data_IF_260347432931
#
_entry.id   IF_260347432931
#
_cell.length_a   1.000
_cell.length_b   1.000
_cell.length_c   1.000
_cell.angle_alpha   90.00
_cell.angle_beta   90.00
_cell.angle_gamma   90.00
#
_symmetry.space_group_name_H-M   'P 1'
#
loop_
_entity.id
_entity.type
_entity.pdbx_description
1 polymer ?
#
# COMPACT_ATOMS: atom_id res chain seq x y z
N UNK A 1 -25.88 -7.02 8.54
CA UNK A 1 -24.65 -6.48 7.17
C UNK A 1 -25.43 -5.27 6.59
N UNK A 2 -26.15 -5.35 6.26
CA UNK A 2 -26.81 -4.00 5.11
C UNK A 2 -26.72 -3.30 5.43
N UNK A 3 -26.70 -2.52 6.61
CA UNK A 3 -26.56 -1.40 7.34
C UNK A 3 -24.78 -0.77 6.89
N UNK A 4 -23.90 -1.69 7.54
CA UNK A 4 -22.56 -1.21 7.21
C UNK A 4 -22.34 -1.59 5.56
N UNK A 5 -22.93 -2.33 4.70
CA UNK A 5 -23.06 -1.39 3.04
C UNK A 5 -23.26 -0.34 2.64
N UNK A 6 -24.45 0.06 3.52
CA UNK A 6 -25.16 1.50 3.09
C UNK A 6 -24.51 2.41 3.38
N UNK A 7 -23.34 2.45 4.83
CA UNK A 7 -22.58 3.45 5.07
C UNK A 7 -21.17 3.38 4.09
N UNK A 8 -20.73 2.13 4.08
CA UNK A 8 -19.80 2.19 3.07
C UNK A 8 -20.03 3.02 1.72
N UNK A 9 -21.55 2.46 1.36
CA UNK A 9 -21.73 3.23 -0.23
C UNK A 9 -21.72 4.64 -0.12
N UNK A 10 -22.35 5.57 1.36
CA UNK A 10 -22.45 6.69 1.56
C UNK A 10 -21.15 7.37 1.85
N UNK A 11 -20.13 6.39 1.72
CA UNK A 11 -18.57 7.19 2.27
C UNK A 11 -18.58 7.26 3.75
N UNK A 12 -19.11 6.93 4.81
CA UNK A 12 -19.16 6.86 6.41
C UNK A 12 -18.58 5.71 6.49
N UNK A 13 -16.93 5.03 6.00
CA UNK A 13 -16.48 3.71 6.63
C UNK A 13 -16.30 3.74 8.13
N UNK A 14 -16.40 5.34 8.63
CA UNK A 14 -16.01 4.78 10.39
C UNK A 14 -17.21 4.27 11.16
N UNK A 15 -18.59 4.84 10.43
CA UNK A 15 -19.62 4.98 11.23
C UNK A 15 -20.13 2.91 10.40
N UNK A 16 -19.81 2.72 9.60
CA UNK A 16 -19.90 1.56 9.31
C UNK A 16 -18.96 0.44 10.02
N UNK A 17 -17.52 0.87 10.59
CA UNK A 17 -16.70 -0.05 10.85
C UNK A 17 -17.45 0.26 13.04
N UNK A 18 -18.27 1.10 13.07
CA UNK A 18 -19.10 1.11 14.42
C UNK A 18 -20.10 0.45 14.63
N UNK A 19 -21.03 -0.12 13.50
CA UNK A 19 -22.09 -0.93 12.93
C UNK A 19 -21.36 -2.49 12.90
N UNK A 20 -20.00 -2.77 12.60
CA UNK A 20 -19.05 -4.08 12.16
C UNK A 20 -19.11 -4.37 13.54
N UNK A 21 -18.30 -3.51 14.67
CA UNK A 21 -18.21 -3.81 16.21
C UNK A 21 -19.31 -4.69 16.89
N UNK A 22 -20.44 -3.93 16.67
CA UNK A 22 -21.82 -4.45 17.13
C UNK A 22 -22.08 -5.49 16.60
N UNK A 23 -21.64 -5.95 15.26
CA UNK A 23 -21.96 -7.61 15.15
C UNK A 23 -20.94 -8.38 15.95
N UNK A 24 -21.14 -9.00 16.64
CA UNK A 24 -20.13 -10.69 17.55
C UNK A 24 -19.73 -11.81 16.32
N UNK A 25 -20.83 -12.14 15.09
CA UNK A 25 -20.36 -13.38 14.37
C UNK A 25 -19.34 -12.62 13.16
N UNK A 26 -17.93 -12.89 13.63
CA UNK A 26 -17.23 -12.49 12.89
C UNK A 26 -16.96 -13.29 11.36
N UNK A 27 -17.23 -13.81 10.91
CA UNK A 27 -17.40 -14.77 9.51
C UNK A 27 -16.56 -14.07 8.19
N UNK A 28 -16.54 -14.56 7.43
CA UNK A 28 -15.79 -14.18 6.12
C UNK A 28 -16.34 -12.92 5.48
N UNK A 29 -17.90 -12.83 5.68
CA UNK A 29 -18.48 -11.07 5.11
C UNK A 29 -17.81 -10.20 6.03
N UNK A 30 -17.77 -10.38 7.35
CA UNK A 30 -17.52 -9.32 7.98
C UNK A 30 -16.30 -8.48 7.50
N UNK A 31 -15.25 -9.73 7.78
CA UNK A 31 -13.82 -9.40 7.04
C UNK A 31 -13.76 -8.59 6.04
N UNK A 32 -14.51 -9.06 4.69
CA UNK A 32 -14.61 -8.41 3.90
C UNK A 32 -15.48 -6.71 3.68
N UNK A 33 -16.41 -6.76 4.44
CA UNK A 33 -16.68 -5.50 4.44
C UNK A 33 -15.76 -4.28 5.60
N UNK A 34 -14.85 -5.06 6.70
CA UNK A 34 -13.75 -4.36 6.88
C UNK A 34 -12.54 -4.08 6.61
N UNK A 35 -12.39 -4.84 5.70
CA UNK A 35 -11.54 -4.36 4.33
C UNK A 35 -11.57 -3.42 3.61
N UNK A 36 -12.91 -3.25 3.08
CA UNK A 36 -13.11 -2.62 1.83
C UNK A 36 -13.46 -1.16 3.00
N UNK A 37 -13.77 -1.07 4.46
CA UNK A 37 -14.07 0.50 4.89
C UNK A 37 -12.43 0.46 5.47
N UNK A 38 -11.61 -0.22 5.61
CA UNK A 38 -9.87 0.31 6.16
C UNK A 38 -9.37 0.76 4.86
N UNK A 39 -9.82 0.52 3.20
CA UNK A 39 -9.24 0.69 1.84
C UNK A 39 -9.97 2.07 2.20
N UNK A 40 -11.24 2.25 2.21
CA UNK A 40 -11.71 3.76 2.23
C UNK A 40 -11.46 4.79 2.84
N UNK A 41 -10.92 4.25 3.90
CA UNK A 41 -10.03 5.17 4.97
C UNK A 41 -8.48 5.13 4.59
N UNK A 42 -8.11 4.85 3.37
CA UNK A 42 -6.70 4.70 3.17
C UNK A 42 -5.61 3.65 3.66
N UNK A 43 -6.26 2.83 4.77
CA UNK A 43 -5.65 2.03 5.71
C UNK A 43 -5.47 0.73 5.18
N UNK A 44 -4.58 0.78 3.45
CA UNK A 44 -4.02 0.17 3.00
C UNK A 44 -3.29 -1.49 3.75
N UNK A 45 -2.91 -1.16 4.78
CA UNK A 45 -2.18 -2.24 5.80
C UNK A 45 -3.15 -3.54 6.26
N UNK A 46 -4.21 -2.39 6.67
CA UNK A 46 -5.32 -3.28 7.51
C UNK A 46 -6.24 -3.30 6.60
N UNK A 47 -6.95 -3.03 5.89
CA UNK A 47 -7.54 -3.60 4.26
C UNK A 47 -6.96 -4.78 3.86
N UNK A 48 -5.81 -4.84 3.89
CA UNK A 48 -5.13 -6.16 3.20
C UNK A 48 -4.89 -7.17 3.94
N UNK A 49 -4.79 -6.87 4.96
CA UNK A 49 -4.94 -8.00 6.21
C UNK A 49 -6.22 -8.71 6.36
N UNK A 50 -7.29 -7.90 6.73
CA UNK A 50 -8.62 -8.42 6.60
C UNK A 50 -9.02 -8.90 5.45
N UNK A 51 -8.61 -9.01 4.25
CA UNK A 51 -8.93 -9.48 3.18
C UNK A 51 -8.48 -10.61 3.07
N UNK A 52 -6.71 -10.99 3.19
CA UNK A 52 -6.66 -12.34 3.38
C UNK A 52 -7.26 -13.07 4.34
N UNK A 53 -7.56 -12.38 5.47
CA UNK A 53 -8.41 -13.42 6.55
C UNK A 53 -9.69 -13.95 5.99
N UNK A 54 -10.45 -12.86 4.89
CA UNK A 54 -11.86 -13.20 4.51
C UNK A 54 -11.40 -14.46 3.46
N UNK A 55 -10.44 -14.43 2.46
CA UNK A 55 -10.16 -15.50 1.58
C UNK A 55 -9.81 -16.68 2.43
N UNK A 56 -9.26 -16.57 3.28
CA UNK A 56 -8.48 -17.69 4.13
C UNK A 56 -9.92 -18.34 4.92
N UNK A 57 -10.70 -17.73 5.15
CA UNK A 57 -12.06 -18.45 5.67
C UNK A 57 -13.20 -18.74 4.99
N UNK A 58 -13.03 -18.32 3.52
CA UNK A 58 -13.70 -18.40 2.36
C UNK A 58 -13.25 -18.70 1.34
N UNK A 59 -12.37 -19.91 0.91
CA UNK A 59 -11.75 -19.52 0.02
C UNK A 59 -12.50 -20.23 -1.58
N UNK A 60 -13.14 -20.58 -1.07
CA UNK A 60 -14.42 -20.93 -2.26
C UNK A 60 -14.99 -19.25 -3.45
N UNK A 61 -15.18 -18.18 -2.42
CA UNK A 61 -15.70 -16.77 -2.79
C UNK A 61 -14.95 -16.46 -3.76
N UNK A 62 -14.89 -16.19 -5.14
CA UNK A 62 -14.03 -15.73 -6.21
C UNK A 62 -14.20 -13.71 -5.81
N UNK A 63 -15.39 -13.00 -5.36
CA UNK A 63 -15.83 -12.17 -4.91
C UNK A 63 -14.01 -11.58 -3.57
N UNK A 64 -14.29 -12.39 -2.83
CA UNK A 64 -13.29 -12.18 -1.51
C UNK A 64 -11.61 -11.95 -2.39
N UNK A 65 -11.06 -12.68 -3.55
CA UNK A 65 -10.04 -13.01 -3.99
C UNK A 65 -9.60 -12.19 -4.73
N UNK A 66 -11.02 -11.38 -5.55
CA UNK A 66 -10.89 -10.34 -6.31
C UNK A 66 -10.36 -9.20 -5.82
N UNK A 67 -11.21 -8.70 -4.61
CA UNK A 67 -10.71 -7.73 -3.28
C UNK A 67 -9.76 -7.50 -3.26
N UNK A 68 -9.03 -8.89 -2.63
CA UNK A 68 -8.23 -9.08 -1.94
C UNK A 68 -6.66 -8.82 -3.39
N UNK A 69 -6.91 -9.40 -4.47
CA UNK A 69 -5.66 -8.77 -5.72
C UNK A 69 -5.84 -7.31 -5.62
N UNK A 70 -6.74 -6.27 -5.65
CA UNK A 70 -6.91 -5.48 -5.96
C UNK A 70 -6.01 -4.61 -4.80
N UNK A 71 -6.04 -5.11 -3.88
CA UNK A 71 -5.24 -4.20 -2.24
C UNK A 71 -3.98 -4.97 -2.71
N UNK A 72 -3.95 -5.99 -2.93
CA UNK A 72 -2.18 -6.18 -3.16
C UNK A 72 -1.16 -5.23 -3.87
N UNK A 73 -2.16 -4.94 -5.05
CA UNK A 73 -1.95 -4.10 -6.31
C UNK A 73 -1.52 -2.50 -5.55
N UNK A 74 -2.75 -2.01 -5.01
CA UNK A 74 -2.56 -0.80 -3.86
C UNK A 74 -1.40 -0.86 -3.11
N UNK A 75 -1.25 -2.10 -2.42
CA UNK A 75 0.05 -2.12 -1.68
C UNK A 75 1.06 -2.02 -1.55
N UNK A 76 1.41 -2.83 -2.85
CA UNK A 76 2.63 -3.18 -3.68
C UNK A 76 3.32 -1.55 -3.96
N UNK A 77 2.66 -0.63 -5.02
CA UNK A 77 2.49 1.07 -5.12
C UNK A 77 3.03 1.59 -3.58
N UNK A 78 2.98 1.56 -2.60
CA UNK A 78 2.87 1.77 -1.24
C UNK A 78 4.53 1.58 -0.95
N UNK A 79 4.86 0.23 -1.26
CA UNK A 79 6.10 -0.42 -0.87
C UNK A 79 7.23 -0.17 -1.67
N UNK A 80 6.89 0.24 -3.13
CA UNK A 80 7.46 0.69 -4.26
C UNK A 80 7.85 2.15 -4.54
N UNK A 81 7.26 3.26 -3.36
CA UNK A 81 7.46 4.37 -3.42
C UNK A 81 8.26 4.51 -2.28
N UNK A 82 8.22 3.70 -1.17
CA UNK A 82 9.02 3.90 -0.10
C UNK A 82 10.85 3.58 -0.59
N UNK A 83 10.34 1.95 -1.46
CA UNK A 83 11.72 1.99 -1.74
C UNK A 83 12.21 2.61 -2.76
N UNK A 84 11.73 3.40 -3.68
CA UNK A 84 12.64 4.06 -4.03
C UNK A 84 13.07 5.73 -3.35
N UNK A 85 12.07 5.59 -2.30
CA UNK A 85 13.10 6.71 -1.47
C UNK A 85 13.96 6.45 -0.40
N UNK A 86 14.15 5.10 -0.24
CA UNK A 86 15.03 4.55 0.76
C UNK A 86 16.01 3.88 0.07
N UNK A 87 16.44 3.61 -1.18
CA UNK A 87 17.13 2.75 -2.15
C UNK A 87 17.63 3.45 -3.30
N UNK A 88 18.97 4.34 -3.24
CA UNK A 88 19.70 4.44 -4.51
C UNK A 88 20.09 2.74 -4.55
N UNK A 89 19.38 2.65 -5.99
CA UNK A 89 19.97 1.38 -6.31
C UNK A 89 21.85 1.92 -6.99
N UNK A 90 22.73 1.93 -5.72
CA UNK A 90 24.22 2.08 -6.21
C UNK A 90 24.46 1.16 -6.65
N UNK A 91 23.97 1.06 -8.07
CA UNK A 91 24.20 0.08 -8.93
C UNK A 91 24.69 0.90 -10.53
N UNK A 92 24.77 2.08 -10.48
CA UNK A 92 24.37 2.89 -11.36
C UNK A 92 26.50 3.50 -11.53
N UNK A 93 27.38 3.51 -12.36
CA UNK A 93 28.54 3.64 -12.17
C UNK A 93 28.35 5.30 -12.02
N UNK A 94 27.57 6.30 -12.73
CA UNK A 94 27.35 7.66 -12.70
C UNK A 94 26.60 8.18 -10.66
N UNK A 95 26.61 6.87 -10.31
CA UNK A 95 26.00 7.61 -8.75
C UNK A 95 27.54 7.91 -7.91
N UNK A 96 28.79 6.49 -8.40
CA UNK A 96 30.17 6.30 -7.58
C UNK A 96 30.65 8.05 -8.28
N UNK A 97 30.70 8.14 -9.96
CA UNK A 97 31.35 9.54 -10.30
C UNK A 97 30.57 10.80 -9.89
N UNK A 98 29.34 10.92 -9.45
CA UNK A 98 28.60 11.83 -8.95
C UNK A 98 29.13 12.24 -7.57
N UNK A 99 28.72 11.09 -6.45
CA UNK A 99 29.57 11.17 -5.18
C UNK A 99 30.96 11.63 -5.29
N UNK A 100 32.14 11.23 -5.66
CA UNK A 100 33.68 11.58 -6.01
C UNK A 100 33.62 12.78 -6.30
N UNK A 101 32.76 13.23 -7.45
CA UNK A 101 32.81 14.80 -7.87
C UNK A 101 32.61 15.55 -6.74
N UNK A 102 31.55 15.42 -5.25
CA UNK A 102 30.85 16.03 -4.45
C UNK A 102 31.89 16.20 -3.74
N UNK A 103 32.61 14.80 -3.34
CA UNK A 103 33.52 15.03 -2.38
C UNK A 103 34.70 15.77 -2.67
N UNK A 104 35.28 15.66 -4.18
CA UNK A 104 36.58 16.75 -4.46
C UNK A 104 36.33 17.84 -4.84
N UNK A 105 34.98 18.51 -4.62
CA UNK A 105 34.70 19.79 -5.23
C UNK A 105 35.35 20.74 -4.33
N UNK A 106 35.15 20.28 -2.56
CA UNK A 106 35.59 21.06 -1.81
C UNK A 106 37.50 20.63 -1.37
N UNK A 107 38.49 20.13 -2.40
CA UNK A 107 39.65 20.21 -2.57
C UNK A 107 40.59 20.66 -4.00
N UNK A 108 39.78 20.86 -4.87
CA UNK A 108 40.18 21.43 -6.49
C UNK A 108 39.17 21.48 -7.02
N UNK A 109 39.49 23.20 -7.03
CA UNK A 109 38.56 23.61 -8.51
C UNK A 109 39.26 23.21 -9.97
N UNK A 110 38.12 23.33 -10.43
CA UNK A 110 38.23 23.17 -12.17
C UNK A 110 37.73 22.11 -13.13
N UNK A 111 37.12 22.57 -13.96
CA UNK A 111 36.60 22.09 -15.28
C UNK A 111 35.98 20.60 -15.29
N UNK A 112 35.33 20.77 -16.23
CA UNK A 112 34.80 18.83 -17.09
C UNK A 112 33.45 18.94 -17.68
N UNK A 113 32.24 19.71 -18.47
CA UNK A 113 31.42 18.79 -18.61
C UNK A 113 32.08 17.91 -19.45
N UNK A 114 31.35 16.71 -19.13
CA UNK A 114 30.48 15.35 -20.35
C UNK A 114 29.89 14.57 -20.04
N UNK A 115 28.31 15.01 -20.58
CA UNK A 115 27.54 14.30 -21.30
C UNK A 115 26.97 13.13 -20.33
N UNK A 116 25.71 13.40 -19.69
CA UNK A 116 25.04 12.27 -18.66
C UNK A 116 23.78 11.98 -19.67
N UNK A 117 24.18 10.24 -19.89
CA UNK A 117 23.11 9.23 -20.17
C UNK A 117 22.79 8.17 -19.19
#
# INVERSE_FOLDING_TARGET
MQAARNYINAGHYREALNVLEGIQERGARWYYYAAAANMGLNNNIAALNYARQAVNMDPANLEYRQLLHRLEYAGQSYQAAGRRYGMPNLNSACTWLCLSQLLLSCCCGSRGYYFCC
#
